data_IF_077990040022
#
_entry.id   IF_077990040022
#
_cell.length_a   1.000
_cell.length_b   1.000
_cell.length_c   1.000
_cell.angle_alpha   90.00
_cell.angle_beta   90.00
_cell.angle_gamma   90.00
#
_symmetry.space_group_name_H-M   'P 1'
#
loop_
_entity.id
_entity.type
_entity.pdbx_description
1 polymer ?
#
# COMPACT_ATOMS: atom_id res chain seq x y z
N UNK A 1 3.86 -29.76 -11.44
CA UNK A 1 4.14 -28.61 -11.03
C UNK A 1 2.24 -28.31 -10.97
N UNK A 2 2.38 -27.24 -9.73
CA UNK A 2 0.90 -26.54 -9.36
C UNK A 2 1.01 -25.57 -10.43
N UNK A 3 0.23 -25.57 -11.24
CA UNK A 3 0.17 -24.12 -12.33
C UNK A 3 -0.07 -22.82 -11.42
N UNK A 4 0.58 -21.68 -11.63
CA UNK A 4 0.29 -20.28 -10.98
C UNK A 4 1.01 -20.61 -9.74
N UNK A 5 2.09 -21.32 -9.64
CA UNK A 5 3.01 -20.98 -8.25
C UNK A 5 3.76 -19.46 -8.55
N UNK A 6 3.60 -18.48 -7.97
CA UNK A 6 4.18 -17.19 -8.33
C UNK A 6 5.77 -17.95 -7.36
N UNK A 7 6.77 -17.06 -8.17
CA UNK A 7 8.06 -16.94 -7.88
C UNK A 7 7.95 -16.10 -6.72
N UNK A 8 8.00 -16.20 -5.58
CA UNK A 8 8.59 -15.60 -4.59
C UNK A 8 9.92 -15.47 -3.98
N UNK A 9 10.35 -14.02 -3.80
CA UNK A 9 12.13 -14.06 -3.21
C UNK A 9 11.70 -14.94 -1.80
N UNK A 10 12.66 -15.63 -1.20
CA UNK A 10 12.36 -16.21 0.17
C UNK A 10 12.30 -14.75 1.06
N UNK A 11 11.14 -14.88 1.73
CA UNK A 11 11.30 -13.86 2.93
C UNK A 11 11.37 -14.41 4.16
N UNK A 12 12.39 -13.26 4.49
CA UNK A 12 12.98 -13.66 6.08
C UNK A 12 12.21 -12.69 7.00
N UNK A 13 11.77 -11.81 6.43
CA UNK A 13 10.71 -10.94 7.77
C UNK A 13 10.25 -9.77 6.60
N UNK A 14 9.59 -8.84 7.22
CA UNK A 14 8.83 -7.53 7.46
C UNK A 14 9.59 -6.76 8.02
N UNK A 15 9.27 -5.39 7.24
CA UNK A 15 9.27 -3.77 7.38
C UNK A 15 8.09 -3.41 7.66
N UNK A 16 7.60 -2.89 8.53
CA UNK A 16 6.13 -1.92 8.76
C UNK A 16 6.58 -0.75 9.43
N UNK A 17 5.67 0.18 9.12
CA UNK A 17 5.97 1.63 9.90
C UNK A 17 4.20 1.41 11.09
N UNK A 18 4.80 1.43 12.45
CA UNK A 18 3.87 1.41 13.44
C UNK A 18 3.74 -0.14 14.02
N UNK A 19 3.47 -0.25 14.71
CA UNK A 19 3.14 -1.22 15.72
C UNK A 19 1.49 -1.74 15.79
N UNK A 20 1.00 -3.08 16.11
CA UNK A 20 0.01 -3.40 17.21
C UNK A 20 -0.09 -3.57 18.37
N UNK A 21 -0.52 -2.44 18.90
CA UNK A 21 -0.51 -2.24 20.32
C UNK A 21 -1.82 -3.14 20.93
N UNK A 22 -2.10 -3.90 21.96
CA UNK A 22 -3.34 -4.65 22.22
C UNK A 22 -3.64 -3.64 23.78
N UNK A 23 -4.92 -2.91 23.83
CA UNK A 23 -5.06 -2.26 25.06
C UNK A 23 -6.80 -2.95 25.25
N UNK A 24 -6.84 -3.39 25.94
CA UNK A 24 -8.46 -3.41 26.70
C UNK A 24 -8.52 -4.68 26.00
N UNK A 25 -7.75 -5.70 25.58
CA UNK A 25 -8.05 -6.83 24.73
C UNK A 25 -8.27 -6.78 23.27
N UNK A 26 -7.93 -5.10 23.23
CA UNK A 26 -8.16 -5.32 21.56
C UNK A 26 -6.65 -4.77 20.74
N UNK A 27 -6.66 -5.39 20.10
CA UNK A 27 -5.43 -5.14 18.75
C UNK A 27 -5.57 -4.10 18.25
N UNK A 28 -5.06 -3.19 18.04
CA UNK A 28 -5.07 -1.55 17.80
C UNK A 28 -3.75 -1.40 16.76
N UNK A 29 -4.10 -1.21 15.82
CA UNK A 29 -2.84 -0.12 14.67
C UNK A 29 -2.37 0.85 15.50
N UNK A 30 -0.83 1.24 15.98
CA UNK A 30 -0.16 2.22 16.50
C UNK A 30 0.32 2.81 15.17
N UNK A 31 0.37 4.27 14.72
CA UNK A 31 1.39 4.84 13.95
C UNK A 31 2.31 5.39 14.83
N UNK A 32 3.90 4.97 14.05
CA UNK A 32 4.64 5.20 14.69
C UNK A 32 5.58 5.89 13.54
N UNK A 33 6.87 6.97 14.11
CA UNK A 33 7.48 7.52 13.15
C UNK A 33 8.49 6.30 12.75
N UNK A 34 8.72 5.67 12.72
CA UNK A 34 10.27 5.04 12.66
C UNK A 34 9.92 3.51 12.40
N UNK A 35 10.43 2.96 11.37
CA UNK A 35 10.53 1.31 10.69
C UNK A 35 10.42 0.57 12.04
N UNK A 36 9.88 -0.58 12.04
CA UNK A 36 10.36 -1.75 12.88
C UNK A 36 10.85 -3.00 11.62
N UNK A 37 12.02 -3.60 12.23
CA UNK A 37 12.04 -5.05 11.09
C UNK A 37 11.85 -6.32 12.06
N UNK A 38 10.80 -7.11 11.70
CA UNK A 38 10.13 -8.11 11.98
C UNK A 38 11.07 -9.48 11.74
N UNK A 39 11.14 -10.90 11.95
CA UNK A 39 11.12 -12.11 11.33
C UNK A 39 9.75 -12.11 11.52
N UNK A 40 9.47 -13.29 10.29
CA UNK A 40 7.70 -14.01 9.97
C UNK A 40 7.56 -15.14 11.06
N UNK A 41 8.49 -15.24 12.24
CA UNK A 41 7.99 -15.91 13.88
C UNK A 41 6.98 -14.61 14.49
N UNK A 42 5.78 -14.91 15.07
CA UNK A 42 4.76 -14.18 15.87
C UNK A 42 4.84 -15.07 17.45
N UNK A 43 5.23 -14.46 18.13
CA UNK A 43 5.62 -14.81 19.66
C UNK A 43 4.46 -14.15 20.61
N UNK A 44 4.02 -14.60 21.55
CA UNK A 44 2.88 -14.11 22.99
C UNK A 44 2.75 -12.85 22.82
N UNK A 45 3.93 -12.16 23.06
CA UNK A 45 3.69 -10.69 22.68
C UNK A 45 3.56 -10.09 21.15
N UNK A 46 3.13 -10.35 19.70
CA UNK A 46 3.33 -10.18 18.65
C UNK A 46 4.77 -10.45 18.10
N UNK A 47 4.99 -9.75 17.07
CA UNK A 47 5.97 -9.91 15.75
C UNK A 47 7.40 -10.31 16.43
N UNK A 48 8.06 -11.25 16.56
CA UNK A 48 9.56 -10.72 16.86
C UNK A 48 10.40 -9.98 15.85
N UNK A 49 11.29 -9.03 16.94
CA UNK A 49 12.02 -8.41 15.79
C UNK A 49 12.93 -9.30 15.34
N UNK A 50 13.28 -8.63 14.35
CA UNK A 50 14.59 -10.10 13.46
C UNK A 50 16.16 -9.00 13.56
N UNK A 51 16.84 -10.02 14.13
CA UNK A 51 18.23 -9.53 14.56
C UNK A 51 18.85 -7.90 13.74
N UNK A 52 18.18 -7.57 12.78
CA UNK A 52 18.79 -6.52 12.02
C UNK A 52 18.53 -5.29 12.18
N UNK A 53 17.34 -5.26 12.70
CA UNK A 53 16.57 -4.08 13.79
C UNK A 53 17.23 -3.29 15.00
N UNK A 54 17.72 -4.67 15.80
CA UNK A 54 18.57 -4.04 16.54
C UNK A 54 19.91 -3.47 16.33
N UNK A 55 20.80 -4.13 14.91
CA UNK A 55 22.30 -3.51 14.66
C UNK A 55 21.70 -2.36 14.01
N UNK A 56 21.04 -2.29 13.01
CA UNK A 56 20.68 -0.77 12.74
C UNK A 56 20.64 0.38 13.55
N UNK A 57 19.56 0.24 14.66
CA UNK A 57 18.98 0.91 15.67
C UNK A 57 20.55 1.21 16.77
N UNK A 58 21.45 0.53 16.72
CA UNK A 58 22.60 0.50 17.29
C UNK A 58 23.52 1.50 16.62
N UNK A 59 23.65 0.99 15.44
CA UNK A 59 24.46 1.50 14.67
C UNK A 59 23.72 3.21 14.17
N UNK A 60 22.43 3.21 13.81
CA UNK A 60 22.55 4.48 13.79
C UNK A 60 22.34 5.77 15.17
N UNK A 61 22.53 5.04 16.17
CA UNK A 61 22.91 5.80 17.84
C UNK A 61 21.64 6.30 18.42
N UNK A 62 20.63 5.52 17.81
CA UNK A 62 19.09 5.88 18.07
C UNK A 62 18.00 4.51 17.64
N UNK A 63 16.82 5.06 18.80
CA UNK A 63 15.79 4.01 19.13
C UNK A 63 15.28 4.17 17.77
N UNK A 64 14.97 5.55 16.99
CA UNK A 64 14.28 5.12 15.97
C UNK A 64 14.86 5.27 14.73
N UNK A 65 14.74 4.32 14.11
CA UNK A 65 14.97 3.48 12.53
C UNK A 65 14.29 4.01 11.42
N UNK A 66 15.03 5.83 11.01
CA UNK A 66 14.18 6.18 9.78
C UNK A 66 14.67 5.76 8.75
N UNK A 67 15.67 4.95 8.43
CA UNK A 67 16.53 5.01 7.45
C UNK A 67 17.12 3.40 7.09
N UNK A 68 16.18 2.48 6.22
CA UNK A 68 17.35 1.19 6.11
C UNK A 68 17.62 1.55 4.58
N UNK A 69 18.85 1.05 4.80
CA UNK A 69 19.94 0.79 3.50
C UNK A 69 19.01 -0.61 2.49
N UNK A 70 18.63 -0.76 1.26
CA UNK A 70 18.24 -1.38 0.96
C UNK A 70 18.47 -1.97 -0.71
N UNK A 71 18.45 -2.77 -1.03
CA UNK A 71 18.41 -3.17 -3.08
C UNK A 71 17.32 -3.76 -3.60
N UNK A 72 16.60 -3.77 -4.61
CA UNK A 72 14.95 -4.09 -4.85
C UNK A 72 16.44 -5.28 -5.94
N UNK A 73 15.00 -6.72 -6.27
CA UNK A 73 15.48 -7.81 -6.73
C UNK A 73 15.23 -7.50 -8.12
N UNK A 74 14.58 -6.97 -8.69
CA UNK A 74 14.70 -7.09 -10.06
C UNK A 74 14.57 -5.71 -11.01
N UNK A 75 14.61 -5.59 -12.45
CA UNK A 75 15.19 -4.20 -12.62
C UNK A 75 13.73 -4.10 -13.05
N UNK A 76 12.56 -4.37 -13.23
CA UNK A 76 11.52 -3.82 -13.73
C UNK A 76 10.38 -3.33 -12.86
N UNK A 77 10.21 -2.12 -12.49
CA UNK A 77 9.68 -1.36 -10.99
C UNK A 77 8.55 -2.54 -10.94
N UNK A 78 7.61 -2.64 -11.68
CA UNK A 78 6.58 -3.68 -11.15
C UNK A 78 6.26 -5.10 -10.93
N UNK A 79 7.99 -5.69 -11.24
CA UNK A 79 7.67 -6.91 -10.27
C UNK A 79 8.73 -6.43 -8.57
N UNK A 80 8.60 -5.30 -8.57
CA UNK A 80 9.51 -4.97 -6.88
C UNK A 80 8.40 -4.29 -6.32
N UNK A 81 7.41 -3.77 -6.94
CA UNK A 81 6.59 -2.74 -6.37
C UNK A 81 4.96 -3.64 -6.92
N UNK A 82 4.42 -4.37 -6.08
CA UNK A 82 3.23 -4.91 -6.85
C UNK A 82 2.29 -4.03 -6.07
N UNK A 83 1.72 -2.70 -6.52
CA UNK A 83 0.46 -2.88 -6.03
C UNK A 83 -0.57 -2.46 -7.07
N UNK A 84 -2.27 -2.40 -6.42
CA UNK A 84 -3.30 -2.71 -6.98
C UNK A 84 -4.41 -2.38 -6.19
N UNK A 85 -5.53 -1.92 -6.71
CA UNK A 85 -7.17 -1.66 -5.98
C UNK A 85 -7.26 -3.11 -5.69
N UNK A 86 -7.58 -3.31 -4.03
CA UNK A 86 -7.54 -5.00 -3.39
C UNK A 86 -9.14 -4.48 -2.77
N UNK A 87 -9.44 -5.80 -2.85
CA UNK A 87 -10.35 -6.09 -2.11
C UNK A 87 -10.52 -7.50 -1.50
N UNK A 88 -10.13 -7.57 -0.27
CA UNK A 88 -10.26 -8.62 0.13
C UNK A 88 -11.92 -9.34 1.17
N UNK A 89 -12.10 -10.44 1.16
CA UNK A 89 -13.06 -10.76 2.11
C UNK A 89 -12.73 -11.04 3.60
N UNK A 90 -13.49 -10.20 4.24
CA UNK A 90 -13.07 -10.25 5.83
C UNK A 90 -12.80 -11.33 7.10
N UNK A 91 -13.66 -12.60 6.42
CA UNK A 91 -13.33 -13.80 7.16
C UNK A 91 -12.26 -14.67 6.64
N UNK A 92 -12.07 -15.04 5.00
CA UNK A 92 -11.27 -15.76 4.75
C UNK A 92 -9.58 -14.52 4.14
N UNK A 93 -9.52 -13.59 4.45
CA UNK A 93 -8.65 -12.68 3.97
C UNK A 93 -7.90 -13.06 2.56
N UNK A 94 -9.23 -13.60 2.00
CA UNK A 94 -8.85 -13.96 0.39
C UNK A 94 -9.29 -12.63 -0.82
N UNK A 95 -7.97 -12.29 -1.38
CA UNK A 95 -8.76 -11.56 -2.67
C UNK A 95 -10.07 -11.65 -3.64
N UNK A 96 -10.92 -10.86 -3.81
CA UNK A 96 -11.99 -11.14 -4.35
C UNK A 96 -11.82 -10.53 -5.48
N UNK A 97 -11.36 -8.76 -5.26
CA UNK A 97 -10.93 -8.54 -6.53
C UNK A 97 -9.57 -7.78 -6.71
N UNK A 98 -8.97 -7.55 -7.42
CA UNK A 98 -7.44 -7.06 -7.79
C UNK A 98 -7.61 -6.23 -8.59
N UNK A 99 -7.96 -5.11 -9.33
CA UNK A 99 -7.42 -4.13 -9.97
C UNK A 99 -6.43 -2.65 -10.16
N UNK A 100 -6.44 -2.58 -11.60
CA UNK A 100 -5.68 -0.99 -11.74
C UNK A 100 -6.13 0.26 -11.84
N UNK A 101 -7.65 -0.49 -11.75
CA UNK A 101 -8.23 1.14 -12.11
C UNK A 101 -8.77 1.48 -13.23
N UNK A 102 -8.47 0.80 -14.68
CA UNK A 102 -8.96 0.34 -15.59
C UNK A 102 -9.58 -0.99 -16.08
N UNK A 103 -9.16 -2.49 -15.60
CA UNK A 103 -9.32 -3.59 -15.54
C UNK A 103 -8.90 -4.00 -14.16
N UNK A 104 -10.36 -5.27 -13.79
CA UNK A 104 -9.43 -6.04 -12.54
C UNK A 104 -9.58 -7.09 -12.89
N UNK A 105 -9.27 -8.27 -12.15
CA UNK A 105 -9.68 -9.48 -11.97
C UNK A 105 -10.59 -10.14 -10.94
N UNK A 106 -11.56 -10.52 -10.70
CA UNK A 106 -12.51 -10.80 -9.93
C UNK A 106 -13.00 -12.03 -9.80
N UNK A 107 -12.98 -12.27 -8.17
CA UNK A 107 -13.53 -13.74 -8.26
C UNK A 107 -15.29 -13.69 -8.38
N UNK A 108 -15.82 -14.63 -9.04
CA UNK A 108 -17.35 -14.97 -8.99
C UNK A 108 -17.54 -16.26 -8.85
N UNK A 109 -18.58 -16.56 -9.68
CA UNK A 109 -19.25 -17.59 -8.58
C UNK A 109 -18.96 -18.94 -9.78
N UNK A 110 -18.50 -18.07 -11.32
CA UNK A 110 -17.98 -18.99 -12.64
C UNK A 110 -16.15 -19.23 -12.16
N UNK A 111 -15.54 -18.42 -11.24
CA UNK A 111 -14.40 -18.28 -10.97
C UNK A 111 -13.41 -17.10 -11.32
N UNK A 112 -12.57 -16.82 -11.91
CA UNK A 112 -11.82 -15.56 -11.58
C UNK A 112 -12.30 -14.80 -13.16
N UNK A 113 -12.15 -13.41 -13.04
CA UNK A 113 -13.13 -13.06 -14.37
C UNK A 113 -12.17 -11.59 -14.55
N UNK A 114 -11.85 -11.44 -15.52
CA UNK A 114 -11.58 -10.32 -16.08
C UNK A 114 -12.36 -9.34 -16.69
N UNK A 115 -12.61 -7.85 -15.76
CA UNK A 115 -14.01 -7.13 -15.63
C UNK A 115 -12.98 -5.27 -15.69
N UNK A 116 -14.09 -4.67 -16.45
CA UNK A 116 -14.02 -3.33 -16.08
C UNK A 116 -13.64 -2.90 -14.36
N UNK A 117 -12.62 -1.82 -14.30
CA UNK A 117 -12.31 -1.63 -12.87
C UNK A 117 -12.61 0.20 -12.86
N UNK A 118 -13.24 0.39 -12.55
CA UNK A 118 -13.59 1.53 -12.31
C UNK A 118 -12.99 2.70 -11.29
N UNK A 119 -11.94 1.95 -10.74
CA UNK A 119 -11.23 2.75 -9.28
C UNK A 119 -12.38 2.67 -8.09
N UNK A 120 -11.72 2.78 -6.75
CA UNK A 120 -12.33 2.68 -5.71
C UNK A 120 -13.73 3.74 -5.80
N UNK A 121 -13.30 4.78 -6.46
CA UNK A 121 -14.63 5.97 -6.01
C UNK A 121 -15.81 5.67 -7.22
N UNK A 122 -15.87 5.20 -7.93
CA UNK A 122 -16.94 4.56 -9.07
C UNK A 122 -17.13 3.35 -8.87
N UNK A 123 -16.44 2.54 -7.76
CA UNK A 123 -16.95 1.31 -8.02
C UNK A 123 -18.17 0.55 -6.51
N UNK A 124 -19.39 0.11 -7.02
CA UNK A 124 -20.20 -0.52 -5.82
C UNK A 124 -19.23 -1.45 -5.28
N UNK A 125 -18.41 -2.10 -5.69
CA UNK A 125 -17.86 -2.92 -3.96
C UNK A 125 -17.03 -2.23 -3.42
N UNK A 126 -17.01 -1.24 -3.39
CA UNK A 126 -15.87 -0.26 -2.68
C UNK A 126 -16.29 0.42 -1.82
N UNK A 127 -17.57 0.55 -1.69
CA UNK A 127 -18.41 1.35 -0.40
C UNK A 127 -18.15 1.15 0.92
N UNK A 128 -17.77 1.85 1.46
CA UNK A 128 -17.47 1.77 2.66
C UNK A 128 -15.55 1.88 3.18
N UNK A 129 -15.04 2.05 2.04
CA UNK A 129 -13.79 1.75 2.07
C UNK A 129 -13.11 -0.11 2.06
N UNK A 130 -14.35 -0.74 1.54
CA UNK A 130 -13.94 -1.75 1.30
C UNK A 130 -12.49 -2.10 -0.16
N UNK A 131 -12.96 -1.26 -0.83
CA UNK A 131 -11.42 -1.58 -1.45
C UNK A 131 -10.72 -0.25 -1.88
N UNK A 132 -8.85 -0.87 -1.48
CA UNK A 132 -8.54 0.26 -0.72
C UNK A 132 -7.06 0.08 -1.69
N UNK A 133 -6.19 0.92 -2.60
CA UNK A 133 -4.57 0.50 -2.69
C UNK A 133 -3.90 -0.08 -1.59
N UNK A 134 -3.49 -1.09 -2.17
CA UNK A 134 -2.39 -2.01 -1.70
C UNK A 134 -1.38 -2.46 -2.04
N UNK A 135 -0.11 -2.10 -1.24
CA UNK A 135 1.05 -2.11 -2.13
C UNK A 135 2.24 -3.10 -1.33
N UNK A 136 3.08 -4.00 -2.00
CA UNK A 136 3.87 -4.83 -1.36
C UNK A 136 5.21 -4.97 -2.49
N UNK A 137 6.28 -4.06 -1.58
CA UNK A 137 7.41 -4.31 -2.00
C UNK A 137 8.40 -5.11 -1.34
N UNK A 138 8.97 -6.15 -1.86
CA UNK A 138 10.06 -6.58 -1.67
C UNK A 138 11.21 -5.92 -2.29
N UNK A 139 12.18 -6.05 -1.21
CA UNK A 139 14.10 -5.72 -0.83
C UNK A 139 14.81 -6.47 -0.14
N UNK A 140 15.83 -6.33 -0.38
CA UNK A 140 17.21 -7.01 0.44
C UNK A 140 16.97 -5.91 1.53
N UNK A 141 17.77 -6.37 2.16
CA UNK A 141 18.32 -5.40 3.81
C UNK A 141 19.48 -5.71 3.77
N UNK A 142 20.71 -4.72 3.65
CA UNK A 142 21.84 -4.17 3.54
C UNK A 142 22.34 -5.09 2.59
N UNK A 143 23.73 -5.58 2.43
CA UNK A 143 24.27 -6.21 0.74
C UNK A 143 25.34 -7.56 1.52
N UNK A 144 24.99 -7.88 2.39
CA UNK A 144 25.28 -8.91 2.91
C UNK A 144 24.45 -10.63 2.67
N UNK A 145 23.45 -10.34 2.35
CA UNK A 145 22.74 -11.73 2.21
C UNK A 145 21.89 -11.49 0.89
N UNK A 146 22.22 -12.04 -0.27
CA UNK A 146 21.39 -11.68 -1.62
C UNK A 146 20.30 -12.59 -1.57
N UNK A 147 20.33 -13.73 -0.73
CA UNK A 147 19.08 -14.80 -0.90
C UNK A 147 18.03 -14.67 -0.57
N UNK A 148 17.82 -13.81 0.59
CA UNK A 148 16.42 -13.79 1.70
C UNK A 148 15.99 -11.98 1.15
N UNK A 149 15.05 -12.05 1.28
CA UNK A 149 13.68 -10.72 1.07
C UNK A 149 12.78 -10.21 2.21
N UNK A 150 12.72 -8.87 2.68
CA UNK A 150 12.08 -8.51 3.45
C UNK A 150 10.90 -7.62 2.87
N UNK A 151 9.39 -7.89 2.70
CA UNK A 151 8.78 -7.58 2.46
C UNK A 151 7.88 -6.37 3.23
N UNK A 152 8.26 -4.86 2.77
CA UNK A 152 7.35 -3.39 3.12
C UNK A 152 5.61 -3.71 2.61
N UNK A 153 4.91 -3.56 3.09
CA UNK A 153 3.13 -3.67 3.01
C UNK A 153 2.80 -2.09 3.08
N UNK A 154 1.59 -1.70 3.02
CA UNK A 154 1.29 -0.09 2.82
C UNK A 154 -0.41 0.01 1.73
N UNK A 155 -0.91 0.03 3.03
CA UNK A 155 -2.38 0.75 1.88
C UNK A 155 -2.29 2.29 1.61
N UNK A 156 -1.45 2.96 2.55
CA UNK A 156 -0.99 4.31 2.21
C UNK A 156 -0.36 5.06 0.59
N UNK A 157 -1.93 5.70 0.20
CA UNK A 157 -1.36 5.95 -1.34
C UNK A 157 0.29 6.95 -1.63
N UNK A 158 0.01 7.81 -0.19
CA UNK A 158 1.16 8.57 -0.53
C UNK A 158 2.58 7.60 -0.85
N UNK A 159 2.72 6.59 -0.25
CA UNK A 159 3.59 5.78 -0.18
C UNK A 159 3.80 4.73 -1.41
N UNK A 160 2.78 4.37 -1.68
CA UNK A 160 2.75 3.83 -3.19
C UNK A 160 3.04 4.60 -4.04
N UNK A 161 2.44 5.75 -4.48
CA UNK A 161 2.61 6.95 -5.74
C UNK A 161 4.51 7.21 -5.78
N UNK A 162 4.96 7.07 -3.97
CA UNK A 162 6.23 7.50 -4.49
C UNK A 162 7.19 6.79 -4.94
N UNK A 163 7.19 5.78 -3.67
CA UNK A 163 8.11 4.51 -4.35
C UNK A 163 7.71 3.80 -5.72
N UNK A 164 6.64 4.06 -6.77
CA UNK A 164 6.42 3.80 -7.54
C UNK A 164 7.39 4.83 -8.68
N UNK A 165 7.01 5.79 -8.39
CA UNK A 165 7.61 6.78 -9.49
C UNK A 165 9.24 6.47 -9.09
N UNK A 166 9.61 6.66 -7.86
CA UNK A 166 10.95 6.23 -7.55
C UNK A 166 11.63 5.49 -8.30
N UNK A 167 11.17 4.10 -8.13
CA UNK A 167 11.54 2.36 -8.78
C UNK A 167 11.74 2.94 -10.32
N UNK A 168 10.69 4.04 -11.10
CA UNK A 168 10.74 4.24 -12.13
C UNK A 168 11.77 5.02 -12.93
N UNK A 169 12.00 6.25 -11.79
CA UNK A 169 13.40 7.12 -11.95
C UNK A 169 14.22 6.00 -11.89
N UNK A 170 14.59 5.62 -11.44
CA UNK A 170 16.04 4.79 -11.22
C UNK A 170 16.49 3.58 -11.88
N UNK A 171 15.33 2.93 -12.67
CA UNK A 171 15.41 2.40 -13.44
C UNK A 171 16.02 3.44 -14.90
N UNK A 172 15.14 4.43 -15.17
CA UNK A 172 15.40 4.95 -16.18
C UNK A 172 17.40 5.59 -16.11
N UNK A 173 17.03 6.15 -15.11
CA UNK A 173 18.29 6.82 -15.07
C UNK A 173 19.77 6.07 -14.98
N UNK A 174 19.66 4.79 -14.12
CA UNK A 174 20.48 3.75 -14.06
C UNK A 174 20.60 3.26 -15.67
N UNK A 175 20.01 3.28 -16.85
CA UNK A 175 19.82 2.45 -17.73
C UNK A 175 19.48 1.32 -17.74
N UNK A 176 18.59 0.85 -16.68
CA UNK A 176 18.27 -0.57 -16.47
C UNK A 176 18.42 -1.40 -15.44
N UNK A 177 19.49 -0.56 -14.40
CA UNK A 177 20.43 -1.39 -13.42
C UNK A 177 19.62 -1.50 -12.30
N UNK A 178 18.26 -1.14 -12.16
CA UNK A 178 17.58 -0.95 -10.72
C UNK A 178 18.07 -1.95 -9.89
N UNK A 179 17.92 -3.21 -9.78
CA UNK A 179 18.46 -4.44 -8.78
C UNK A 179 19.99 -4.17 -8.48
N UNK A 180 21.11 -3.51 -8.99
CA UNK A 180 22.00 -3.21 -8.74
C UNK A 180 22.33 -2.22 -7.87
N UNK A 181 21.26 -1.06 -7.94
CA UNK A 181 21.59 0.43 -7.56
C UNK A 181 21.65 0.16 -5.42
N UNK A 182 23.14 1.09 -4.78
CA UNK A 182 22.52 1.07 -3.34
C UNK A 182 21.36 1.97 -2.94
N UNK A 183 20.07 1.07 -2.88
CA UNK A 183 19.22 2.40 -2.40
C UNK A 183 18.86 2.39 -0.92
N UNK A 184 17.72 3.27 -0.59
CA UNK A 184 17.53 3.01 1.31
C UNK A 184 16.22 3.43 1.23
N UNK A 185 15.24 2.33 1.78
CA UNK A 185 14.16 2.94 1.92
C UNK A 185 13.72 4.56 3.30
N UNK A 186 13.82 5.62 3.12
CA UNK A 186 13.48 6.58 4.04
C UNK A 186 12.01 6.85 4.35
N UNK A 187 11.66 7.23 5.83
CA UNK A 187 10.90 7.64 6.44
C UNK A 187 10.51 9.12 6.05
N UNK A 188 9.61 9.37 5.64
CA UNK A 188 9.56 10.99 5.44
C UNK A 188 8.20 11.33 6.25
N UNK A 189 7.88 12.82 6.69
CA UNK A 189 6.45 13.23 7.36
C UNK A 189 6.02 14.31 6.35
N UNK A 190 5.06 14.49 6.34
CA UNK A 190 4.46 15.75 5.76
C UNK A 190 3.11 16.17 6.69
N UNK A 191 2.89 17.38 6.90
CA UNK A 191 1.48 17.80 7.51
C UNK A 191 0.72 18.54 6.10
N UNK A 192 -0.65 18.46 6.11
CA UNK A 192 -1.87 19.25 5.58
C UNK A 192 -2.77 19.58 6.32
N UNK A 193 -3.50 20.54 5.66
CA UNK A 193 -4.93 21.00 6.54
C UNK A 193 -5.78 19.99 6.49
N UNK A 194 -5.80 19.03 5.58
CA UNK A 194 -6.58 17.80 5.72
C UNK A 194 -6.66 16.55 7.14
N UNK A 195 -5.11 16.87 7.01
CA UNK A 195 -4.90 16.00 8.46
C UNK A 195 -5.05 16.67 9.37
N UNK A 196 -5.18 18.18 9.94
CA UNK A 196 -5.52 18.67 11.26
C UNK A 196 -4.04 19.25 11.57
N UNK A 197 -3.34 19.28 10.75
CA UNK A 197 -1.42 19.80 11.04
C UNK A 197 -0.85 18.25 11.30
N UNK A 198 -1.42 17.19 11.63
CA UNK A 198 -0.61 16.08 12.10
C UNK A 198 0.04 15.61 11.04
N UNK A 199 1.72 15.34 11.57
CA UNK A 199 2.09 14.53 10.53
C UNK A 199 1.84 13.46 10.25
N UNK A 200 1.71 13.03 8.78
CA UNK A 200 1.69 12.00 7.75
C UNK A 200 2.68 11.53 7.29
N UNK A 201 3.32 9.96 8.04
CA UNK A 201 4.64 9.11 7.26
C UNK A 201 3.76 8.22 6.33
N UNK A 202 5.08 8.27 5.60
CA UNK A 202 4.91 8.00 4.25
C UNK A 202 6.40 7.25 3.72
N UNK A 203 6.61 6.53 2.99
CA UNK A 203 8.26 5.73 2.40
C UNK A 203 8.61 6.55 1.28
N UNK A 204 9.61 6.70 1.47
CA UNK A 204 10.02 7.20 0.03
C UNK A 204 11.25 6.19 0.06
N UNK A 205 11.98 6.46 -1.27
CA UNK A 205 12.76 5.67 -1.92
C UNK A 205 14.16 6.29 -2.15
N UNK A 206 15.05 6.52 -1.81
CA UNK A 206 16.56 7.03 -2.01
C UNK A 206 17.43 6.73 -2.72
N UNK A 207 18.85 7.25 -3.11
CA UNK A 207 19.90 6.61 -3.19
C UNK A 207 20.40 6.56 -1.60
N UNK A 208 21.09 5.80 -1.31
CA UNK A 208 22.29 5.36 -0.06
C UNK A 208 22.48 6.64 0.24
N UNK A 209 22.25 7.03 1.80
CA UNK A 209 22.89 7.75 2.36
C UNK A 209 24.26 8.10 2.03
N UNK A 210 25.07 9.69 1.87
CA UNK A 210 26.65 9.73 1.63
C UNK A 210 26.82 9.38 0.38
N UNK A 211 26.14 8.87 -0.87
CA UNK A 211 26.27 8.59 -2.17
C UNK A 211 25.77 9.66 -2.97
N UNK A 212 26.30 9.88 -3.73
CA UNK A 212 25.48 11.01 -4.99
C UNK A 212 24.95 10.09 -5.98
N UNK A 213 24.19 10.48 -6.71
CA UNK A 213 23.65 9.74 -7.79
C UNK A 213 24.29 8.80 -8.74
N UNK A 214 25.30 9.88 -8.85
CA UNK A 214 26.18 9.53 -10.09
C UNK A 214 26.86 8.40 -9.56
N UNK A 215 28.35 8.46 -7.94
CA UNK A 215 28.55 7.01 -7.56
C UNK A 215 27.46 6.01 -7.36
N UNK A 216 26.18 6.01 -7.16
CA UNK A 216 25.37 5.07 -6.94
C UNK A 216 25.29 4.51 -8.41
N UNK A 217 25.38 4.87 -9.25
CA UNK A 217 25.19 4.37 -10.64
C UNK A 217 26.06 3.58 -11.27
N UNK A 218 27.64 4.48 -10.75
CA UNK A 218 28.90 3.50 -10.71
C UNK A 218 28.98 2.35 -10.58
N UNK A 219 28.57 2.16 -8.65
CA UNK A 219 28.36 0.90 -8.16
C UNK A 219 27.40 0.49 -8.69
N UNK A 220 26.56 0.47 -9.22
CA UNK A 220 25.76 -0.14 -9.85
C UNK A 220 26.28 -1.07 -11.36
N UNK A 221 26.88 -0.25 -11.98
CA UNK A 221 27.70 -1.25 -12.95
C UNK A 221 28.71 -2.03 -12.58
N UNK A 222 29.67 -1.29 -11.43
CA UNK A 222 30.25 -2.73 -10.55
C UNK A 222 29.59 -3.79 -10.21
N UNK A 223 28.86 -3.50 -9.91
CA UNK A 223 28.06 -4.87 -9.21
C UNK A 223 27.25 -5.26 -10.44
N UNK A 224 26.36 -5.33 -11.16
CA UNK A 224 26.79 -5.62 -12.59
C UNK A 224 27.29 -6.18 -13.21
N UNK A 225 28.29 -6.03 -13.46
CA UNK A 225 29.45 -7.13 -14.18
C UNK A 225 30.07 -7.56 -13.21
N UNK A 226 30.47 -7.84 -11.61
CA UNK A 226 30.78 -8.76 -10.86
C UNK A 226 29.54 -9.80 -11.20
N UNK A 227 27.98 -9.50 -11.05
CA UNK A 227 27.15 -11.05 -11.09
C UNK A 227 27.25 -11.41 -12.39
N UNK A 228 27.37 -10.76 -13.54
CA UNK A 228 27.22 -11.45 -14.94
C UNK A 228 28.93 -12.66 -14.57
N UNK A 229 30.25 -11.93 -14.53
CA UNK A 229 30.77 -12.71 -14.33
C UNK A 229 30.88 -14.07 -13.32
N UNK A 230 29.79 -13.74 -12.60
CA UNK A 230 29.52 -14.93 -12.11
C UNK A 230 28.29 -16.03 -12.56
N UNK A 231 28.60 -15.58 -13.64
CA UNK A 231 26.82 -16.15 -14.45
C UNK A 231 25.75 -15.66 -13.83
N UNK A 232 25.70 -15.00 -13.37
CA UNK A 232 24.19 -14.08 -12.69
C UNK A 232 23.61 -13.62 -13.86
N UNK A 233 22.21 -14.30 -14.09
CA UNK A 233 21.24 -13.63 -15.16
C UNK A 233 20.21 -13.16 -14.76
N UNK A 234 19.92 -11.86 -14.69
CA UNK A 234 19.41 -10.86 -14.37
C UNK A 234 17.97 -11.11 -14.81
N UNK A 235 18.31 -10.75 -16.36
CA UNK A 235 17.14 -10.92 -16.98
C UNK A 235 16.48 -12.25 -17.28
N UNK A 236 17.13 -13.42 -17.01
CA UNK A 236 16.29 -14.57 -16.70
C UNK A 236 15.58 -14.82 -15.81
N UNK A 237 16.13 -13.74 -14.31
CA UNK A 237 15.60 -14.22 -12.87
C UNK A 237 14.28 -12.95 -12.95
N UNK A 238 14.40 -11.86 -13.93
CA UNK A 238 13.33 -10.66 -14.19
C UNK A 238 11.82 -11.63 -15.08
N UNK A 239 12.31 -12.68 -16.44
CA UNK A 239 11.84 -13.38 -17.03
C UNK A 239 10.74 -14.44 -15.91
N UNK A 240 11.53 -14.85 -15.56
CA UNK A 240 10.98 -16.03 -14.28
C UNK A 240 10.18 -15.45 -13.68
N UNK A 241 10.21 -14.34 -13.20
CA UNK A 241 9.57 -13.37 -12.19
C UNK A 241 7.85 -12.88 -12.70
N UNK A 242 7.83 -12.51 -13.63
CA UNK A 242 6.73 -11.91 -14.10
C UNK A 242 5.85 -13.40 -15.20
N UNK A 243 6.23 -14.51 -15.11
CA UNK A 243 5.30 -15.98 -15.36
C UNK A 243 5.18 -16.33 -14.10
N UNK A 244 5.69 -16.12 -12.96
CA UNK A 244 5.78 -16.39 -11.30
C UNK A 244 4.15 -15.66 -11.17
N UNK A 245 4.70 -13.97 -10.90
CA UNK A 245 3.47 -12.76 -10.73
C UNK A 245 2.18 -13.01 -11.34
N UNK A 246 1.98 -13.23 -12.72
CA UNK A 246 1.05 -13.44 -13.31
C UNK A 246 -0.27 -13.78 -12.51
N UNK A 247 -0.38 -14.81 -11.61
CA UNK A 247 -1.48 -15.30 -10.70
C UNK A 247 -1.50 -14.59 -9.71
N UNK A 248 -0.07 -14.25 -9.29
CA UNK A 248 0.26 -14.12 -7.60
C UNK A 248 -0.49 -13.36 -6.58
N UNK A 249 -1.57 -12.55 -7.36
CA UNK A 249 -1.98 -11.64 -5.99
C UNK A 249 -3.33 -12.69 -5.24
N UNK A 250 -3.90 -13.78 -6.38
CA UNK A 250 -5.32 -14.54 -5.94
C UNK A 250 -4.26 -15.88 -5.10
N UNK A 251 -3.15 -16.44 -5.31
CA UNK A 251 -2.23 -17.36 -4.64
C UNK A 251 -1.50 -17.30 -3.62
N UNK A 252 -1.58 -16.28 -2.57
CA UNK A 252 -1.25 -15.80 -1.20
C UNK A 252 -1.52 -17.12 -0.45
N UNK A 253 -0.53 -17.44 0.41
CA UNK A 253 -0.79 -18.21 1.41
C UNK A 253 -1.99 -18.07 2.65
N UNK A 254 -2.90 -19.25 2.90
CA UNK A 254 -3.84 -18.77 4.10
C UNK A 254 -3.57 -18.39 4.95
N UNK A 255 -2.18 -18.12 5.05
CA UNK A 255 -1.37 -17.83 6.76
C UNK A 255 -0.92 -16.24 6.35
N UNK A 256 -0.19 -15.91 5.53
CA UNK A 256 -0.16 -14.75 4.42
C UNK A 256 -1.65 -13.82 4.91
N UNK A 257 -2.55 -14.21 4.66
CA UNK A 257 -3.93 -13.61 4.07
C UNK A 257 -4.33 -12.91 5.38
N UNK A 258 -4.53 -13.65 6.63
CA UNK A 258 -5.18 -13.07 8.17
C UNK A 258 -4.17 -11.79 8.37
N UNK A 259 -2.45 -12.06 8.12
CA UNK A 259 -1.80 -10.63 8.55
C UNK A 259 -2.10 -9.59 7.88
N UNK A 260 -2.85 -9.59 5.90
CA UNK A 260 -2.88 -8.98 5.35
C UNK A 260 -4.34 -8.39 5.59
N UNK A 261 -5.45 -8.87 6.28
CA UNK A 261 -6.14 -8.29 7.11
C UNK A 261 -5.97 -7.46 8.22
N UNK A 262 -5.55 -7.62 9.30
CA UNK A 262 -5.23 -7.16 10.18
C UNK A 262 -4.68 -5.44 9.43
N UNK A 263 -3.29 -5.66 8.67
CA UNK A 263 -3.03 -4.13 7.51
C UNK A 263 -4.13 -3.62 7.09
N UNK A 264 -5.04 -4.44 6.65
CA UNK A 264 -5.80 -3.65 5.40
C UNK A 264 -7.39 -3.42 6.00
N UNK A 265 -7.33 -3.85 6.92
CA UNK A 265 -9.08 -3.45 7.89
C UNK A 265 -8.98 -3.07 9.57
N UNK A 266 -8.00 -2.17 9.69
CA UNK A 266 -7.76 -1.81 11.04
C UNK A 266 -9.19 -1.76 11.98
N UNK A 267 -8.98 -2.13 13.03
CA UNK A 267 -10.17 -2.19 13.93
C UNK A 267 -10.36 -0.51 14.38
N UNK A 268 -10.86 -0.08 13.97
CA UNK A 268 -11.34 1.44 14.39
C UNK A 268 -12.16 1.40 14.94
N UNK A 269 -12.34 2.09 16.60
CA UNK A 269 -13.31 2.46 17.79
C UNK A 269 -14.46 2.82 17.03
N UNK A 270 -14.47 3.09 15.71
CA UNK A 270 -16.09 3.50 15.37
C UNK A 270 -16.90 2.74 14.88
N UNK A 271 -16.80 1.54 14.70
CA UNK A 271 -16.96 0.35 13.49
C UNK A 271 -18.31 -0.13 14.84
N UNK A 272 -17.85 -0.13 16.04
CA UNK A 272 -18.75 -0.70 17.12
C UNK A 272 -19.92 -0.11 17.69
N UNK A 273 -20.48 0.95 16.86
CA UNK A 273 -21.55 1.79 16.45
C UNK A 273 -22.51 1.15 15.72
N UNK A 274 -22.30 0.47 14.95
CA UNK A 274 -23.20 0.00 14.51
C UNK A 274 -24.05 -1.64 14.09
N UNK A 275 -22.67 -2.22 14.70
CA UNK A 275 -23.10 -3.47 14.98
C UNK A 275 -23.99 -3.98 16.07
N UNK A 276 -24.24 -3.16 17.28
CA UNK A 276 -25.23 -2.91 18.27
C UNK A 276 -26.42 -2.89 18.24
N UNK A 277 -26.72 -2.32 16.79
CA UNK A 277 -28.32 -1.63 16.35
C UNK A 277 -28.88 -2.74 15.72
N UNK A 278 -28.38 -3.77 15.54
CA UNK A 278 -29.09 -4.90 14.70
C UNK A 278 -29.44 -6.16 15.27
N UNK A 279 -29.12 -5.87 16.63
CA UNK A 279 -29.74 -7.67 17.62
C UNK A 279 -30.87 -7.45 18.37
N UNK A 280 -31.70 -6.14 18.46
CA UNK A 280 -32.47 -6.17 19.37
C UNK A 280 -34.05 -5.25 18.13
N UNK A 281 -34.13 -6.38 17.36
CA UNK A 281 -35.71 -6.45 16.90
C UNK A 281 -36.19 -7.69 16.47
N UNK A 282 -36.40 -8.55 17.48
CA UNK A 282 -37.69 -9.22 17.12
C UNK A 282 -38.34 -9.61 18.55
N UNK A 283 -39.72 -8.74 18.16
CA UNK A 283 -40.88 -8.93 19.09
C UNK A 283 -41.95 -8.06 19.05
N UNK A 284 -42.77 -8.51 17.42
CA UNK A 284 -43.96 -7.96 17.35
C UNK A 284 -45.22 -7.85 18.69
N UNK A 285 -46.05 -6.59 18.47
CA UNK A 285 -47.32 -7.37 18.84
C UNK A 285 -48.29 -6.17 17.90
N UNK A 286 -49.36 -6.41 17.11
CA UNK A 286 -50.23 -5.34 16.48
C UNK A 286 -50.89 -4.12 17.51
N UNK A 287 -51.17 -3.27 16.81
CA UNK A 287 -52.41 -2.39 16.68
C UNK A 287 -52.27 -1.27 15.98
N UNK A 288 -52.91 -0.87 15.07
CA UNK A 288 -53.20 0.59 14.38
C UNK A 288 -54.26 1.09 15.17
N UNK A 289 -54.49 2.02 14.37
CA UNK A 289 -54.37 3.54 13.67
C UNK A 289 -54.51 4.88 13.79
N UNK A 290 -53.62 6.07 14.01
CA UNK A 290 -53.61 6.84 14.02
C UNK A 290 -52.81 7.99 13.38
N UNK A 291 -53.52 9.01 12.38
CA UNK A 291 -52.92 9.69 11.33
C UNK A 291 -52.36 10.70 11.95
N UNK A 292 -50.99 11.25 11.89
CA UNK A 292 -50.71 12.81 11.23
C UNK A 292 -49.35 12.81 10.14
N UNK A 293 -49.82 13.86 9.57
CA UNK A 293 -48.70 14.64 8.42
C UNK A 293 -47.40 14.68 8.34
N UNK A 294 -46.50 14.60 7.40
CA UNK A 294 -45.20 14.33 7.52
C UNK A 294 -44.72 15.80 7.45
N UNK A 295 -43.41 16.07 8.32
CA UNK A 295 -42.76 16.89 8.62
C UNK A 295 -41.55 17.11 7.62
N UNK A 296 -41.59 17.83 6.34
CA UNK A 296 -40.70 18.06 5.38
C UNK A 296 -38.85 18.47 6.28
N UNK A 297 -38.26 17.68 6.27
CA UNK A 297 -36.69 18.18 6.61
C UNK A 297 -36.00 18.48 5.39
N UNK A 298 -35.66 19.49 5.44
CA UNK A 298 -34.76 20.38 4.64
C UNK A 298 -33.31 19.83 4.52
N UNK A 299 -32.95 19.31 3.75
CA UNK A 299 -31.87 18.74 3.22
C UNK A 299 -31.10 19.76 2.70
N UNK A 300 -29.99 20.31 3.42
CA UNK A 300 -28.84 21.31 2.60
C UNK A 300 -27.71 20.69 2.16
N UNK A 301 -28.13 20.69 0.48
CA UNK A 301 -27.11 19.90 -0.18
C UNK A 301 -26.00 21.12 -0.28
N UNK A 302 -24.52 20.34 -0.19
CA UNK A 302 -23.94 21.43 -0.07
C UNK A 302 -23.56 21.40 -1.52
N UNK A 303 -23.02 22.65 -2.21
CA UNK A 303 -22.66 22.99 -3.48
C UNK A 303 -21.17 22.53 -4.34
N UNK A 304 -21.24 21.91 -5.00
CA UNK A 304 -20.61 20.65 -5.73
C UNK A 304 -19.15 21.83 -6.07
N UNK A 305 -18.18 21.47 -6.49
CA UNK A 305 -17.17 22.30 -7.15
C UNK A 305 -17.47 22.68 -8.11
N UNK A 306 -18.17 22.71 -9.41
CA UNK A 306 -18.29 22.91 -10.47
C UNK A 306 -19.50 24.56 -10.35
N UNK A 307 -20.10 24.42 -8.74
CA UNK A 307 -21.11 25.66 -8.93
C UNK A 307 -20.01 26.60 -8.24
N UNK A 308 -19.28 26.41 -7.33
CA UNK A 308 -17.99 27.26 -6.89
C UNK A 308 -17.43 27.84 -8.09
N UNK A 309 -16.93 27.23 -9.16
CA UNK A 309 -15.95 27.48 -10.13
C UNK A 309 -17.26 28.60 -11.03
N UNK A 310 -18.11 28.23 -11.36
CA UNK A 310 -19.26 29.26 -11.83
C UNK A 310 -19.11 30.23 -11.32
N UNK A 311 -19.18 30.88 -9.72
CA UNK A 311 -19.87 31.48 -9.30
C UNK A 311 -18.31 32.42 -9.05
N UNK A 312 -17.01 32.18 -9.55
CA UNK A 312 -15.94 32.78 -9.82
C UNK A 312 -15.49 33.46 -11.00
N UNK A 313 -16.32 32.68 -11.44
CA UNK A 313 -16.03 33.37 -13.21
C UNK A 313 -17.25 34.35 -13.47
N UNK A 314 -17.07 35.45 -12.90
CA UNK A 314 -17.83 36.40 -12.92
C UNK A 314 -18.23 36.71 -14.28
N UNK A 315 -19.52 37.11 -15.06
CA UNK A 315 -19.83 38.02 -16.13
C UNK A 315 -18.97 39.02 -16.93
N UNK A 316 -18.58 39.05 -18.23
CA UNK A 316 -17.89 39.13 -18.91
C UNK A 316 -18.69 40.86 -18.94
N UNK A 317 -17.85 41.91 -18.72
CA UNK A 317 -18.20 43.38 -19.07
C UNK A 317 -18.75 43.30 -20.53
N UNK A 318 -20.04 44.21 -20.27
CA UNK A 318 -20.81 45.00 -21.85
C UNK A 318 -20.12 45.97 -22.41
N UNK A 319 -19.45 45.68 -24.02
CA UNK A 319 -18.70 46.48 -24.24
C UNK A 319 -19.37 47.87 -24.73
N UNK A 320 -19.36 49.05 -24.21
CA UNK A 320 -19.78 50.10 -24.96
C UNK A 320 -19.34 50.48 -26.39
N UNK A 321 -20.35 50.38 -27.13
CA UNK A 321 -20.06 51.04 -28.33
C UNK A 321 -20.40 52.35 -28.63
N UNK A 322 -19.53 52.78 -29.08
CA UNK A 322 -19.58 54.39 -29.46
C UNK A 322 -18.56 54.74 -30.61
N UNK A 323 -19.87 54.55 -31.96
CA UNK A 323 -19.00 55.84 -32.84
C UNK A 323 -19.04 57.36 -33.08
N UNK A 324 -18.41 57.62 -33.46
CA UNK A 324 -18.17 57.93 -35.67
C UNK A 324 -16.62 57.12 -35.97
#
# INVERSE_FOLDING_TARGET
>A
MIKGLAITPPILGRISIGSIVETNGKRLPVKEDFFTITSQVQGRNGWVHHPLDEEFRKKAGTDKLRSIPVRVLFSEPDLNLRAAYNLFDRQTGRPLCVGNGETCRRFTDSGIQSLPCPSPDGCELAKNGACKPYGRLNVQIGDEDELGSFIFRTTGFNSIRTLAARLSYYQAVSGNLLACLPLELRLRGKSTTMSHRSAIYYVDLTVREGLTLEAAISQARDTDQRRRECGFDQTALDGAAVLGFANGAFEESAEETLETLEEFYPVSEDSESVASAESASSAVPHDSPGASKPLAALVRRRPSLVDKLDKKLGAPPSALLTRP
#
